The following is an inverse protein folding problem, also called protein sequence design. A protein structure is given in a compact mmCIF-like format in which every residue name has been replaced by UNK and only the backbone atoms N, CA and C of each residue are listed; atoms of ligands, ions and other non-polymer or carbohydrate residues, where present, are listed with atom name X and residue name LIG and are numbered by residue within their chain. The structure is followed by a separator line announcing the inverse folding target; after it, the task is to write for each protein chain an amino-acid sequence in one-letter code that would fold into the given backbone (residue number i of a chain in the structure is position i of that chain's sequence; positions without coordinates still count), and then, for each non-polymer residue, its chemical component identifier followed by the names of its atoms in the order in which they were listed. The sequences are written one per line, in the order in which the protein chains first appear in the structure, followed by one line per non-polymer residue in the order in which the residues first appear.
data_IF_501632373110
#
_entry.id   IF_501632373110
#
_cell.length_a   1.000
_cell.length_b   1.000
_cell.length_c   1.000
_cell.angle_alpha   90.00
_cell.angle_beta   90.00
_cell.angle_gamma   90.00
#
_symmetry.space_group_name_H-M   'P 1'
#
loop_
_entity.id
_entity.type
_entity.pdbx_description
1 polymer ?
#
# COMPACT_ATOMS: atom_id res chain seq x y z
N UNK A 1 6.65 -12.57 14.00
CA UNK A 1 5.60 -12.13 13.03
C UNK A 1 5.94 -10.88 12.06
N UNK A 2 5.23 -10.59 10.81
CA UNK A 2 5.49 -9.55 10.61
C UNK A 2 3.92 -9.15 9.66
N UNK A 3 3.22 -8.00 9.52
CA UNK A 3 1.75 -8.16 9.02
C UNK A 3 1.95 -6.66 8.17
N UNK A 4 1.46 -7.00 6.86
CA UNK A 4 1.79 -6.10 5.75
C UNK A 4 0.51 -6.24 4.81
N UNK A 5 -0.40 -5.19 4.85
CA UNK A 5 -0.25 -3.56 5.62
C UNK A 5 -0.61 -3.44 7.26
N UNK A 6 0.09 -2.57 7.86
CA UNK A 6 -0.46 -2.21 9.41
C UNK A 6 -1.15 -1.84 9.92
N UNK A 7 -1.94 -0.71 8.87
CA UNK A 7 -3.50 -0.09 8.25
C UNK A 7 -3.96 -0.80 6.75
N UNK A 8 -5.03 -1.03 7.51
CA UNK A 8 -6.17 -1.18 6.10
C UNK A 8 -7.47 -0.82 5.94
N UNK A 9 -8.44 -1.11 4.87
CA UNK A 9 -9.52 -0.37 4.57
C UNK A 9 -10.69 -2.04 4.63
N UNK A 10 -11.91 -1.56 4.72
CA UNK A 10 -13.13 -2.89 4.53
C UNK A 10 -12.94 -2.89 3.04
N UNK A 11 -12.64 -4.49 2.65
CA UNK A 11 -12.76 -5.13 1.64
C UNK A 11 -11.47 -5.24 0.78
N UNK A 12 -10.24 -4.83 1.43
CA UNK A 12 -8.62 -4.82 1.23
C UNK A 12 -8.77 -6.15 1.45
N UNK A 13 -7.17 -6.26 1.65
CA UNK A 13 -6.29 -7.58 2.36
C UNK A 13 -5.33 -7.25 2.93
N UNK A 14 -5.01 -8.00 4.01
CA UNK A 14 -3.64 -8.43 4.82
C UNK A 14 -2.70 -9.36 4.64
N UNK A 15 -1.59 -9.30 4.66
CA UNK A 15 -0.36 -10.28 4.10
C UNK A 15 -0.15 -10.66 5.54
N UNK A 16 -0.34 -12.06 6.19
CA UNK A 16 0.45 -11.89 7.27
C UNK A 16 1.82 -12.96 7.17
N UNK A 17 2.81 -12.67 7.63
CA UNK A 17 4.25 -13.48 7.28
C UNK A 17 4.29 -13.91 9.00
N UNK A 18 4.13 -15.55 9.20
CA UNK A 18 4.43 -16.42 10.39
C UNK A 18 6.32 -16.55 9.60
N UNK A 19 6.79 -16.97 10.46
CA UNK A 19 8.05 -17.22 10.60
C UNK A 19 8.69 -18.17 11.89
N UNK A 20 8.66 -19.43 12.15
CA UNK A 20 8.89 -20.61 12.60
C UNK A 20 10.32 -20.72 12.40
N UNK A 21 11.25 -20.54 13.98
CA UNK A 21 12.55 -21.17 13.60
C UNK A 21 12.38 -22.18 14.24
N UNK A 22 13.55 -22.72 13.29
CA UNK A 22 14.03 -24.61 13.91
C UNK A 22 15.13 -24.83 14.55
N UNK A 23 16.29 -23.50 14.45
CA UNK A 23 17.81 -23.82 14.94
C UNK A 23 17.51 -24.09 16.30
N UNK A 24 16.97 -23.81 17.32
CA UNK A 24 16.79 -24.33 18.61
C UNK A 24 16.35 -25.75 18.75
N UNK A 25 15.94 -26.66 18.00
CA UNK A 25 15.22 -27.85 18.41
C UNK A 25 16.36 -28.78 18.56
N UNK A 26 16.22 -29.26 19.47
CA UNK A 26 17.56 -30.44 20.16
C UNK A 26 16.67 -31.60 20.24
N UNK A 27 16.57 -32.25 19.69
CA UNK A 27 15.70 -33.89 19.99
C UNK A 27 14.64 -33.80 20.54
N UNK A 28 13.64 -32.74 20.12
CA UNK A 28 12.32 -32.77 20.50
C UNK A 28 10.98 -32.52 19.51
N UNK A 29 10.30 -32.65 20.06
CA UNK A 29 8.52 -33.24 18.86
C UNK A 29 9.04 -32.75 17.52
N UNK A 30 8.76 -33.31 16.35
CA UNK A 30 8.94 -32.98 15.15
C UNK A 30 7.57 -32.61 14.42
N UNK A 31 6.67 -32.13 15.46
CA UNK A 31 5.04 -31.60 14.78
C UNK A 31 4.30 -31.22 15.92
N UNK A 32 4.93 -29.77 16.18
CA UNK A 32 4.32 -29.18 16.76
C UNK A 32 2.42 -28.79 16.38
N UNK A 33 1.56 -28.45 17.17
CA UNK A 33 0.29 -27.73 16.95
C UNK A 33 0.23 -26.45 16.54
N UNK A 34 -0.04 -25.90 15.54
CA UNK A 34 0.26 -24.51 15.35
C UNK A 34 -1.40 -23.62 14.83
N UNK A 35 -1.35 -22.52 15.58
CA UNK A 35 -2.71 -21.82 15.78
C UNK A 35 -2.64 -20.30 14.89
N UNK A 36 -3.09 -20.58 13.80
CA UNK A 36 -2.57 -18.71 13.48
C UNK A 36 -4.32 -17.93 12.92
N UNK A 37 -4.58 -17.30 13.48
CA UNK A 37 -5.77 -16.63 13.15
C UNK A 37 -6.44 -15.18 13.38
N UNK A 38 -6.95 -14.42 13.20
CA UNK A 38 -7.05 -13.18 13.00
C UNK A 38 -8.59 -12.81 14.04
N UNK A 39 -8.61 -12.02 15.26
CA UNK A 39 -9.42 -11.87 15.88
C UNK A 39 -9.81 -10.41 15.92
N UNK A 40 -10.89 -10.26 15.78
CA UNK A 40 -11.64 -8.94 14.71
C UNK A 40 -11.70 -8.10 16.70
N UNK A 41 -12.44 -6.99 16.22
CA UNK A 41 -12.57 -5.51 17.76
C UNK A 41 -13.77 -6.24 18.18
N UNK A 42 -14.59 -6.76 17.71
CA UNK A 42 -15.79 -7.78 18.52
C UNK A 42 -15.47 -9.06 18.98
N UNK A 43 -14.07 -9.52 19.22
CA UNK A 43 -13.95 -10.89 19.29
C UNK A 43 -14.28 -12.08 18.86
N UNK A 44 -14.83 -11.63 17.78
CA UNK A 44 -14.60 -12.74 16.75
C UNK A 44 -13.33 -13.38 15.99
N UNK A 45 -13.14 -14.86 16.11
CA UNK A 45 -11.86 -15.23 15.58
C UNK A 45 -12.11 -15.80 14.49
N UNK A 46 -11.39 -16.04 13.08
CA UNK A 46 -10.95 -16.35 12.11
C UNK A 46 -10.16 -17.10 11.77
N UNK A 47 -9.86 -18.66 12.45
CA UNK A 47 -8.92 -19.04 11.75
C UNK A 47 -7.78 -19.07 10.37
N UNK A 48 -7.10 -18.57 10.29
CA UNK A 48 -6.09 -18.77 9.12
C UNK A 48 -5.82 -20.66 9.14
N UNK A 49 -4.98 -20.66 10.14
CA UNK A 49 -4.24 -22.11 9.53
C UNK A 49 -4.60 -22.72 11.30
N UNK A 50 -5.05 -24.07 11.47
CA UNK A 50 -5.09 -24.56 12.82
C UNK A 50 -4.89 -26.39 12.22
N UNK A 51 -3.28 -26.41 12.41
CA UNK A 51 -3.17 -27.65 11.89
C UNK A 51 -1.39 -28.28 12.61
N UNK A 52 -1.22 -29.45 12.76
CA UNK A 52 0.26 -29.23 13.07
C UNK A 52 0.56 -29.46 11.71
N UNK A 53 2.41 -28.89 12.48
CA UNK A 53 3.42 -28.55 11.35
C UNK A 53 4.74 -29.36 11.38
N UNK A 54 5.11 -29.76 10.24
CA UNK A 54 6.50 -30.90 10.29
C UNK A 54 7.99 -29.52 10.71
N UNK A 55 8.41 -29.84 11.78
CA UNK A 55 9.32 -29.35 11.94
C UNK A 55 11.08 -30.35 12.16
N UNK A 56 11.75 -29.84 11.01
CA UNK A 56 13.04 -30.42 11.13
C UNK A 56 13.70 -29.59 11.63
N UNK A 57 14.58 -30.42 13.03
CA UNK A 57 15.54 -29.66 13.67
C UNK A 57 16.96 -29.56 12.45
N UNK A 58 17.87 -28.29 12.30
CA UNK A 58 19.04 -27.81 11.80
C UNK A 58 19.67 -29.41 11.59
N UNK A 59 20.58 -29.60 10.67
CA UNK A 59 21.34 -30.54 10.84
C UNK A 59 22.56 -30.33 11.75
N UNK A 60 22.72 -31.30 12.68
CA UNK A 60 24.01 -31.10 13.36
C UNK A 60 24.99 -30.36 12.42
N UNK A 61 26.07 -29.33 12.44
CA UNK A 61 26.89 -28.97 11.82
C UNK A 61 28.23 -30.09 11.74
N UNK A 62 27.67 -30.74 11.42
CA UNK A 62 29.18 -31.95 10.51
C UNK A 62 30.66 -30.89 10.76
N UNK A 63 31.45 -30.62 11.48
CA UNK A 63 32.39 -30.14 11.45
C UNK A 63 33.82 -30.49 10.52
N UNK A 64 33.39 -30.28 9.16
CA UNK A 64 33.86 -30.44 7.97
C UNK A 64 33.17 -29.37 7.30
N UNK A 65 34.37 -28.41 7.33
CA UNK A 65 34.19 -27.10 6.65
C UNK A 65 34.64 -27.76 5.15
N UNK A 66 33.98 -27.78 4.02
CA UNK A 66 34.24 -27.97 3.00
C UNK A 66 32.91 -27.40 2.29
N UNK A 67 32.67 -26.25 1.43
CA UNK A 67 31.90 -25.57 0.70
C UNK A 67 31.85 -24.42 0.01
N UNK A 68 32.56 -24.00 -0.97
CA UNK A 68 32.26 -22.45 -1.48
C UNK A 68 31.16 -22.12 -0.87
N UNK A 69 30.91 -21.18 -0.16
CA UNK A 69 29.39 -20.31 -0.31
C UNK A 69 29.09 -19.57 -1.47
N UNK A 70 28.26 -20.10 -1.71
CA UNK A 70 27.59 -19.61 -3.24
C UNK A 70 27.58 -18.20 -2.87
N UNK A 71 27.34 -17.30 -3.55
CA UNK A 71 27.29 -15.69 -3.73
C UNK A 71 25.77 -15.23 -3.81
N UNK A 72 24.94 -16.55 -3.72
CA UNK A 72 23.45 -16.25 -3.90
C UNK A 72 22.80 -16.27 -3.20
N UNK A 73 21.99 -15.16 -3.14
CA UNK A 73 20.72 -15.23 -1.81
C UNK A 73 20.20 -16.81 -2.21
N UNK A 74 19.92 -17.68 -1.15
CA UNK A 74 18.86 -18.92 -1.61
C UNK A 74 17.42 -18.22 -2.22
N UNK A 75 17.10 -19.39 -2.82
CA UNK A 75 15.74 -18.62 -2.92
C UNK A 75 14.40 -18.75 -2.23
N UNK A 76 14.47 -19.40 -1.13
CA UNK A 76 13.49 -19.32 -0.17
C UNK A 76 13.72 -18.35 0.74
N UNK A 77 14.63 -16.87 0.66
CA UNK A 77 14.51 -15.50 1.46
C UNK A 77 13.14 -14.51 1.17
N UNK A 78 12.70 -14.13 1.79
CA UNK A 78 11.54 -13.54 2.09
C UNK A 78 12.06 -12.13 1.17
N UNK A 79 11.81 -12.35 -0.16
CA UNK A 79 12.54 -10.74 -0.54
C UNK A 79 11.58 -9.30 0.29
N UNK A 80 10.41 -9.70 0.45
CA UNK A 80 9.34 -7.93 0.55
C UNK A 80 9.78 -7.71 2.03
N UNK A 81 10.45 -9.07 3.23
CA UNK A 81 11.16 -8.75 4.56
C UNK A 81 12.83 -8.26 4.32
N UNK A 82 13.29 -8.66 3.44
CA UNK A 82 14.73 -8.13 3.61
C UNK A 82 14.79 -6.30 2.80
N UNK A 83 13.83 -6.30 1.75
CA UNK A 83 13.58 -4.70 1.16
C UNK A 83 13.27 -3.77 2.18
N UNK A 84 12.15 -4.04 3.24
CA UNK A 84 11.66 -3.06 4.63
C UNK A 84 13.16 -3.55 5.45
N UNK A 85 14.22 -4.21 5.78
CA UNK A 85 14.79 -4.46 6.52
C UNK A 85 16.21 -3.62 5.78
N UNK A 86 16.51 -3.60 5.01
CA UNK A 86 17.72 -2.98 3.64
C UNK A 86 17.26 -1.39 3.33
N UNK A 87 16.17 -1.38 3.58
CA UNK A 87 15.63 0.67 3.62
C UNK A 87 16.37 1.17 4.56
N UNK A 88 16.67 0.38 5.73
CA UNK A 88 17.06 1.32 7.04
C UNK A 88 18.71 1.12 7.19
N UNK A 89 19.08 1.44 7.97
CA UNK A 89 20.67 1.68 8.45
C UNK A 89 21.05 0.45 9.24
N UNK A 90 20.63 -0.49 9.40
CA UNK A 90 20.98 -1.61 10.26
C UNK A 90 22.20 -2.18 10.24
N UNK A 91 23.01 -2.62 11.14
CA UNK A 91 24.14 -3.00 11.55
C UNK A 91 24.18 -4.38 10.71
N UNK A 92 25.71 -4.59 10.15
CA UNK A 92 26.22 -6.06 9.53
C UNK A 92 25.57 -7.05 10.26
N UNK A 93 25.54 -6.91 11.59
CA UNK A 93 25.62 -8.28 12.61
C UNK A 93 23.97 -8.49 12.59
N UNK A 94 23.38 -7.81 12.60
CA UNK A 94 22.10 -8.14 12.87
C UNK A 94 21.63 -8.49 11.53
N UNK A 95 21.67 -8.05 10.68
CA UNK A 95 21.73 -8.22 9.13
C UNK A 95 21.84 -9.90 8.50
N UNK A 96 23.29 -10.21 9.08
CA UNK A 96 23.89 -11.98 9.48
C UNK A 96 23.00 -12.64 10.39
N UNK A 97 22.72 -11.96 11.22
CA UNK A 97 21.38 -12.89 12.70
C UNK A 97 20.12 -12.95 11.61
N UNK A 98 19.57 -12.21 11.20
CA UNK A 98 18.48 -11.84 10.46
C UNK A 98 18.75 -12.87 8.93
N UNK A 99 19.44 -12.89 8.37
CA UNK A 99 19.38 -13.73 7.48
C UNK A 99 20.22 -15.12 8.09
N UNK A 100 20.61 -15.41 8.56
CA UNK A 100 20.76 -16.89 9.39
C UNK A 100 19.24 -17.49 9.67
N UNK A 101 18.78 -16.36 10.63
CA UNK A 101 17.01 -17.03 10.69
C UNK A 101 16.44 -17.00 9.50
N UNK A 102 16.32 -16.31 8.80
CA UNK A 102 16.08 -16.62 7.69
C UNK A 102 16.33 -18.45 6.83
N UNK A 103 17.56 -18.30 6.91
CA UNK A 103 17.67 -19.95 6.03
C UNK A 103 17.45 -21.09 7.49
N UNK A 104 17.69 -20.68 8.47
CA UNK A 104 16.82 -21.54 9.54
C UNK A 104 15.32 -21.77 9.89
N UNK A 105 14.45 -20.73 9.16
CA UNK A 105 13.16 -20.44 9.42
C UNK A 105 12.32 -21.30 8.18
N UNK A 106 11.24 -21.26 8.65
CA UNK A 106 9.95 -21.96 8.25
C UNK A 106 9.25 -20.86 8.23
N UNK A 107 9.05 -20.24 6.76
CA UNK A 107 8.09 -19.26 6.50
C UNK A 107 6.82 -19.69 5.54
N UNK A 108 6.19 -18.55 6.75
CA UNK A 108 4.38 -19.13 5.62
C UNK A 108 3.81 -17.71 5.50
N UNK A 109 3.16 -17.83 4.31
CA UNK A 109 2.07 -16.84 4.51
C UNK A 109 0.98 -16.86 4.14
N UNK A 110 -0.18 -15.78 5.44
CA UNK A 110 -1.40 -16.05 5.38
C UNK A 110 -1.97 -14.90 4.92
N UNK A 111 -3.33 -14.58 3.90
CA UNK A 111 -3.70 -14.04 3.18
C UNK A 111 -4.59 -13.78 4.01
N UNK A 112 -5.79 -12.57 4.77
CA UNK A 112 -6.50 -12.42 5.47
C UNK A 112 -7.50 -11.03 4.25
N UNK A 113 -8.41 -11.47 3.93
CA UNK A 113 -9.37 -10.34 3.15
C UNK A 113 -10.18 -10.02 4.38
N UNK A 114 -10.59 -8.44 4.28
CA UNK A 114 -11.38 -7.87 5.43
C UNK A 114 -12.62 -7.59 4.51
N UNK A 115 -13.94 -8.36 5.37
CA UNK A 115 -14.80 -8.16 4.59
C UNK A 115 -15.51 -6.39 4.67
N UNK A 116 -16.42 -6.38 3.54
CA UNK A 116 -16.95 -5.04 3.18
C UNK A 116 -17.66 -4.42 3.95
N UNK A 117 -18.18 -5.19 5.30
CA UNK A 117 -19.06 -4.63 6.59
C UNK A 117 -18.26 -4.95 7.78
N UNK A 118 -16.90 -5.49 7.90
CA UNK A 118 -15.87 -6.05 8.62
C UNK A 118 -16.20 -4.42 10.13
N UNK A 119 -15.89 -4.51 10.68
CA UNK A 119 -16.23 -3.80 12.17
C UNK A 119 -14.76 -2.74 11.92
N UNK A 120 -14.71 -1.55 12.04
CA UNK A 120 -13.70 -0.51 11.87
C UNK A 120 -12.43 -1.30 13.45
N UNK A 121 -11.25 -1.19 13.23
CA UNK A 121 -10.52 -0.60 14.68
C UNK A 121 -9.41 -1.78 14.66
N UNK A 122 -8.84 -1.93 16.12
CA UNK A 122 -7.94 -2.68 16.19
C UNK A 122 -8.16 -4.39 15.87
N UNK A 123 -7.56 -5.00 15.30
CA UNK A 123 -7.67 -6.29 14.72
C UNK A 123 -6.09 -7.17 15.39
N UNK A 124 -6.55 -8.42 16.37
CA UNK A 124 -5.31 -9.04 16.99
C UNK A 124 -4.89 -9.83 16.33
N UNK A 125 -3.59 -10.54 16.21
CA UNK A 125 -3.36 -11.72 15.80
C UNK A 125 -3.31 -12.93 16.77
N UNK A 126 -3.94 -14.17 16.42
CA UNK A 126 -3.62 -15.31 17.15
C UNK A 126 -2.51 -16.19 16.38
N UNK A 127 -1.39 -16.48 16.96
CA UNK A 127 -0.08 -17.30 16.92
C UNK A 127 -0.03 -17.96 17.79
N UNK A 128 -0.04 -18.88 18.13
CA UNK A 128 0.08 -20.16 19.65
C UNK A 128 0.72 -21.52 18.61
N UNK A 129 1.54 -21.46 19.41
CA UNK A 129 2.17 -22.68 19.06
C UNK A 129 2.06 -24.02 20.13
N UNK A 130 1.28 -24.73 20.17
CA UNK A 130 1.07 -26.31 21.23
C UNK A 130 2.02 -27.20 21.32
N UNK A 131 3.05 -26.95 22.19
CA UNK A 131 4.21 -28.52 22.45
C UNK A 131 3.80 -28.77 23.77
N UNK A 132 3.71 -30.24 24.07
CA UNK A 132 3.57 -30.81 25.02
C UNK A 132 2.96 -30.17 26.37
N UNK A 133 1.29 -30.16 25.49
CA UNK A 133 0.37 -29.12 26.59
C UNK A 133 1.00 -27.76 27.16
N UNK A 134 2.06 -27.21 26.23
CA UNK A 134 2.54 -25.66 26.49
C UNK A 134 2.25 -25.03 25.48
N UNK A 135 1.84 -24.08 25.57
CA UNK A 135 1.52 -22.55 24.77
C UNK A 135 2.49 -21.65 24.48
N UNK A 136 3.27 -21.47 23.62
CA UNK A 136 4.47 -20.43 23.08
C UNK A 136 3.44 -19.37 22.14
N UNK A 137 3.93 -18.10 22.60
CA UNK A 137 3.51 -17.05 21.64
C UNK A 137 4.73 -16.59 20.54
N UNK A 138 4.20 -15.84 19.90
CA UNK A 138 4.98 -15.10 18.81
C UNK A 138 5.41 -13.85 20.15
N UNK A 139 7.20 -14.07 19.39
CA UNK A 139 7.92 -13.09 20.37
C UNK A 139 7.65 -11.82 19.94
N UNK A 140 6.94 -11.38 18.87
CA UNK A 140 6.32 -9.81 18.34
C UNK A 140 5.41 -9.65 18.91
N UNK A 141 4.07 -10.66 19.93
CA UNK A 141 2.93 -10.32 20.64
C UNK A 141 1.95 -8.97 20.58
N UNK A 142 3.38 -7.95 20.84
CA UNK A 142 2.47 -6.73 20.96
C UNK A 142 2.18 -6.21 19.75
N UNK A 143 3.34 -6.73 18.88
CA UNK A 143 3.01 -5.91 18.01
C UNK A 143 2.35 -6.65 16.71
N UNK A 144 1.79 -7.59 16.52
CA UNK A 144 1.04 -8.57 16.04
C UNK A 144 -0.70 -8.28 16.04
N UNK A 145 -0.97 -7.09 15.65
CA UNK A 145 -1.78 -6.45 15.44
C UNK A 145 -2.08 -5.86 13.84
N UNK A 146 -2.88 -5.29 13.56
CA UNK A 146 -3.28 -3.91 12.40
C UNK A 146 -4.59 -3.52 12.63
N UNK A 147 -4.88 -2.40 11.97
CA UNK A 147 -5.95 -1.53 11.96
C UNK A 147 -6.61 -1.67 10.77
N UNK A 148 -7.90 -2.01 10.78
CA UNK A 148 -8.93 -1.50 10.01
C UNK A 148 -9.54 -0.01 9.95
N UNK A 149 -9.65 0.82 9.34
CA UNK A 149 -9.88 2.55 9.51
C UNK A 149 -10.44 2.80 8.54
N UNK A 150 -11.28 4.10 8.44
CA UNK A 150 -11.76 4.60 7.28
C UNK A 150 -11.73 6.03 7.89
N UNK A 151 -11.61 6.68 6.65
CA UNK A 151 -11.89 8.25 6.76
C UNK A 151 -12.56 8.34 5.60
N UNK A 152 -13.60 9.40 5.67
CA UNK A 152 -14.40 10.30 4.64
C UNK A 152 -14.10 11.66 4.64
N UNK A 153 -14.83 12.16 3.56
CA UNK A 153 -15.18 13.34 3.68
C UNK A 153 -16.56 13.44 3.57
N UNK A 154 -17.13 14.11 4.61
CA UNK A 154 -18.43 14.51 4.64
C UNK A 154 -19.41 15.76 3.88
N UNK A 155 -18.27 16.53 3.99
CA UNK A 155 -18.65 18.06 3.29
C UNK A 155 -17.81 18.76 2.79
N UNK A 156 -18.39 19.58 1.58
CA UNK A 156 -17.59 20.36 1.10
C UNK A 156 -18.04 21.95 1.30
N UNK A 157 -17.93 22.54 2.33
CA UNK A 157 -18.58 24.10 2.43
C UNK A 157 -18.03 25.40 1.61
N UNK A 158 -18.78 25.93 0.75
CA UNK A 158 -18.12 27.08 0.23
C UNK A 158 -19.09 28.22 0.98
N UNK A 159 -17.47 29.23 1.08
CA UNK A 159 -18.19 30.46 1.56
C UNK A 159 -17.00 31.47 0.66
N UNK A 160 -18.19 32.02 0.14
CA UNK A 160 -17.24 33.27 -1.07
C UNK A 160 -16.23 32.52 -1.59
N UNK A 161 -14.62 33.02 -1.21
CA UNK A 161 -13.45 32.28 -2.14
C UNK A 161 -13.09 31.11 -1.16
N UNK A 162 -13.72 31.28 0.35
CA UNK A 162 -12.86 29.96 1.05
C UNK A 162 -13.45 28.72 0.63
N UNK A 163 -13.09 27.39 0.35
CA UNK A 163 -13.59 26.33 0.76
C UNK A 163 -13.40 25.18 1.60
N UNK A 164 -13.93 24.74 2.61
CA UNK A 164 -13.79 24.11 4.20
C UNK A 164 -13.76 22.61 3.34
N UNK A 165 -13.62 21.85 3.81
CA UNK A 165 -13.78 20.19 3.09
C UNK A 165 -13.81 19.76 5.23
N UNK A 166 -15.18 19.07 5.37
CA UNK A 166 -15.30 18.57 6.23
C UNK A 166 -14.85 17.17 6.19
N UNK A 167 -13.77 16.22 6.73
CA UNK A 167 -13.54 15.04 7.08
C UNK A 167 -13.70 14.21 8.28
N UNK A 168 -14.40 13.11 8.06
CA UNK A 168 -14.61 12.87 9.43
C UNK A 168 -13.57 11.42 9.44
N UNK A 169 -13.08 10.95 10.78
CA UNK A 169 -12.13 9.68 11.35
C UNK A 169 -13.50 8.71 12.21
N UNK A 170 -13.52 7.63 11.26
CA UNK A 170 -14.55 6.90 11.72
C UNK A 170 -14.69 5.36 12.58
N UNK A 171 -13.34 5.64 12.58
CA UNK A 171 -12.19 4.50 13.52
C UNK A 171 -12.08 5.11 14.94
N UNK A 172 -12.58 4.01 16.12
CA UNK A 172 -12.33 3.66 17.56
C UNK A 172 -10.89 4.30 17.61
N UNK A 173 -10.44 4.22 16.90
CA UNK A 173 -8.48 4.92 16.98
C UNK A 173 -7.78 6.03 16.48
N UNK A 174 -6.83 6.71 16.98
CA UNK A 174 -6.50 7.51 16.50
C UNK A 174 -5.72 6.98 14.36
N UNK A 175 -6.36 8.06 14.12
CA UNK A 175 -5.68 7.53 12.47
C UNK A 175 -4.86 8.86 11.94
N UNK A 176 -3.26 8.41 11.22
CA UNK A 176 -2.39 9.64 10.89
C UNK A 176 -2.76 9.48 9.18
N UNK A 177 -2.98 10.91 9.31
CA UNK A 177 -3.21 11.51 7.57
C UNK A 177 -2.47 12.40 7.69
N UNK A 178 -2.28 13.38 5.94
CA UNK A 178 -1.59 13.87 5.49
C UNK A 178 -2.11 14.35 4.29
N UNK A 179 -2.42 16.08 4.51
CA UNK A 179 -3.05 16.52 3.70
C UNK A 179 -1.85 16.79 2.72
N UNK A 180 -1.98 17.07 1.47
CA UNK A 180 -0.88 17.40 0.52
C UNK A 180 -1.80 18.61 -0.23
N UNK A 181 -1.32 20.13 -0.20
CA UNK A 181 -1.90 20.59 -1.17
C UNK A 181 -1.07 21.18 -2.32
N UNK A 182 -1.45 21.37 -3.63
CA UNK A 182 -0.45 21.67 -4.34
C UNK A 182 -1.01 22.70 -5.03
N UNK A 183 0.02 24.22 -5.42
CA UNK A 183 -0.18 24.94 -6.98
C UNK A 183 0.49 24.66 -8.02
N UNK A 184 0.20 25.15 -8.94
CA UNK A 184 0.79 25.11 -10.56
C UNK A 184 1.08 26.81 -10.66
N UNK A 185 2.10 27.24 -10.65
CA UNK A 185 3.45 28.44 -10.41
C UNK A 185 3.12 28.68 -12.30
N UNK A 186 2.99 29.94 -12.44
CA UNK A 186 2.71 30.61 -14.17
C UNK A 186 3.68 30.09 -14.98
N UNK A 187 4.95 28.98 -14.51
CA UNK A 187 5.82 28.76 -15.45
C UNK A 187 5.62 27.21 -15.37
N UNK A 188 4.82 26.44 -15.08
CA UNK A 188 3.83 25.77 -14.83
C UNK A 188 4.60 24.50 -13.59
N UNK A 189 5.63 24.95 -12.97
CA UNK A 189 6.28 24.12 -11.71
C UNK A 189 4.90 24.10 -10.73
N UNK A 190 5.33 22.49 -10.29
CA UNK A 190 4.40 22.43 -9.09
C UNK A 190 5.18 22.66 -7.49
N UNK A 191 4.25 23.20 -6.91
CA UNK A 191 4.75 23.54 -5.15
C UNK A 191 3.73 23.19 -4.62
N UNK A 192 4.44 22.54 -3.59
CA UNK A 192 3.16 21.47 -2.76
C UNK A 192 3.72 21.67 -1.01
N UNK A 193 2.49 21.79 -0.51
CA UNK A 193 2.80 22.41 0.60
C UNK A 193 1.96 20.89 1.84
N UNK A 194 2.96 20.24 2.80
CA UNK A 194 2.45 19.18 3.04
C UNK A 194 2.26 19.58 5.10
N UNK A 195 1.00 18.93 5.48
CA UNK A 195 0.34 19.06 7.04
C UNK A 195 0.14 17.49 7.12
N UNK A 196 0.95 16.86 8.13
CA UNK A 196 0.73 15.40 8.61
C UNK A 196 0.45 15.82 9.97
N UNK A 197 -0.72 15.06 10.15
CA UNK A 197 -1.18 15.04 11.68
C UNK A 197 -1.98 13.83 12.48
N UNK A 198 -2.66 13.66 13.37
CA UNK A 198 -3.62 12.22 13.62
C UNK A 198 -4.80 12.57 13.88
N UNK A 199 -5.64 12.27 13.27
CA UNK A 199 -7.34 13.01 13.67
C UNK A 199 -7.50 11.70 14.80
N UNK A 200 -8.21 12.09 15.85
CA UNK A 200 -9.04 11.84 17.05
C UNK A 200 -9.49 10.81 16.22
N UNK A 201 -10.13 9.49 17.59
CA UNK A 201 -11.29 8.92 17.18
C UNK A 201 -12.52 9.71 16.93
N UNK A 202 -13.39 9.16 16.17
CA UNK A 202 -14.76 9.67 15.73
C UNK A 202 -14.97 10.90 15.49
N UNK A 203 -13.28 11.79 15.16
CA UNK A 203 -13.86 13.21 15.21
C UNK A 203 -14.02 13.70 13.60
N UNK A 204 -14.07 15.19 13.42
CA UNK A 204 -14.61 15.48 12.59
C UNK A 204 -13.88 17.02 12.32
N UNK A 205 -12.85 16.74 11.17
CA UNK A 205 -12.06 17.78 11.26
C UNK A 205 -12.69 19.28 10.38
N UNK A 206 -12.49 19.96 10.72
CA UNK A 206 -12.46 21.14 9.37
C UNK A 206 -10.82 21.26 8.58
N UNK A 207 -10.83 21.49 7.33
CA UNK A 207 -9.96 21.48 6.61
C UNK A 207 -10.19 23.11 5.79
N UNK A 208 -9.54 23.63 5.90
CA UNK A 208 -9.13 24.88 5.04
C UNK A 208 -8.60 24.64 3.29
N UNK A 209 -9.37 24.62 2.27
CA UNK A 209 -9.18 24.36 1.38
C UNK A 209 -9.21 25.63 0.25
N UNK A 210 -8.05 26.40 0.00
CA UNK A 210 -7.43 27.02 -0.40
C UNK A 210 -8.43 27.11 -2.14
N UNK A 211 -7.78 27.63 -3.16
CA UNK A 211 -8.33 27.83 -4.72
C UNK A 211 -7.31 26.27 -4.78
N UNK A 212 -6.47 26.29 -4.51
CA UNK A 212 -5.30 25.02 -5.10
C UNK A 212 -6.08 24.10 -4.55
N UNK A 213 -5.19 22.61 -5.00
CA UNK A 213 -6.07 21.28 -5.11
C UNK A 213 -5.59 20.70 -3.95
N UNK A 214 -6.23 20.07 -2.79
CA UNK A 214 -5.70 19.01 -2.15
C UNK A 214 -6.14 18.40 -1.75
N UNK A 215 -5.48 17.46 -1.58
CA UNK A 215 -5.78 15.80 -1.04
C UNK A 215 -5.38 15.29 0.78
N UNK A 216 -6.31 14.39 0.95
CA UNK A 216 -5.91 13.62 2.06
C UNK A 216 -5.35 12.79 1.90
N UNK A 217 -4.48 12.08 2.16
CA UNK A 217 -3.90 10.78 2.05
C UNK A 217 -3.79 9.99 3.81
N UNK A 218 -4.40 8.78 3.75
CA UNK A 218 -4.41 7.88 4.74
C UNK A 218 -3.81 6.43 4.77
N UNK A 219 -4.07 5.77 5.39
CA UNK A 219 -3.74 3.97 5.39
C UNK A 219 -2.71 3.51 4.82
N UNK A 220 -1.48 4.43 5.58
CA UNK A 220 0.06 4.62 4.91
C UNK A 220 0.12 5.19 3.89
N UNK A 221 -0.47 6.21 3.37
CA UNK A 221 -0.84 6.95 2.04
C UNK A 221 -1.64 5.86 0.67
N UNK A 222 -1.78 4.98 1.06
CA UNK A 222 -2.74 4.17 -0.12
C UNK A 222 -3.82 4.96 -0.40
N UNK A 223 -4.83 5.29 0.65
CA UNK A 223 -6.12 5.95 0.27
C UNK A 223 -6.07 7.53 0.33
N UNK A 224 -6.64 7.68 -0.58
CA UNK A 224 -6.63 9.04 -1.25
C UNK A 224 -8.07 9.82 -1.44
N UNK A 225 -8.59 10.61 -0.46
CA UNK A 225 -9.61 11.96 -0.68
C UNK A 225 -9.28 12.76 -1.07
N UNK A 226 -9.61 13.46 -2.74
CA UNK A 226 -9.75 14.85 -2.86
C UNK A 226 -10.81 15.77 -2.05
N UNK A 227 -9.99 16.71 -1.86
CA UNK A 227 -10.65 17.60 -0.82
C UNK A 227 -11.23 19.15 -1.21
N UNK A 228 -10.87 18.70 -2.73
CA UNK A 228 -11.75 20.51 -3.42
C UNK A 228 -13.19 19.47 -4.32
N UNK A 229 -13.11 19.18 -4.10
CA UNK A 229 -14.33 18.44 -5.40
C UNK A 229 -14.74 17.08 -4.75
N UNK A 230 -16.77 17.30 -5.04
CA UNK A 230 -17.44 15.93 -4.51
C UNK A 230 -17.34 14.68 -5.33
N UNK A 231 -16.72 15.19 -6.76
CA UNK A 231 -16.24 13.99 -7.39
C UNK A 231 -15.54 14.51 -8.93
N UNK A 232 -13.96 14.37 -8.29
CA UNK A 232 -13.27 15.07 -9.57
C UNK A 232 -12.77 13.90 -10.48
N UNK A 233 -12.95 14.11 -12.18
CA UNK A 233 -12.79 13.38 -12.51
C UNK A 233 -11.52 13.55 -13.27
N UNK A 234 -9.89 13.19 -12.72
CA UNK A 234 -8.86 13.61 -13.14
C UNK A 234 -8.08 12.70 -14.31
N UNK A 235 -7.56 13.69 -15.10
CA UNK A 235 -7.00 12.50 -16.72
C UNK A 235 -5.89 12.12 -16.62
N UNK A 236 -5.63 11.03 -16.57
CA UNK A 236 -4.12 10.13 -16.79
C UNK A 236 -3.56 9.46 -17.73
N UNK A 237 -2.72 10.05 -18.51
CA UNK A 237 -1.73 9.33 -19.40
C UNK A 237 -1.48 8.07 -19.49
N UNK A 238 -1.99 6.96 -20.35
CA UNK A 238 -1.71 5.44 -20.14
C UNK A 238 -0.09 5.77 -20.42
N UNK A 239 0.56 5.27 -18.81
CA UNK A 239 1.74 5.14 -19.02
C UNK A 239 2.21 3.71 -19.86
N UNK A 240 1.57 3.45 -20.46
CA UNK A 240 2.23 1.78 -20.70
C UNK A 240 2.45 2.15 -22.36
N UNK A 241 1.95 3.41 -22.96
CA UNK A 241 2.52 3.57 -24.01
C UNK A 241 3.60 4.59 -24.42
N UNK A 242 4.23 4.23 -25.17
CA UNK A 242 5.83 4.48 -25.60
C UNK A 242 4.93 6.11 -26.44
N UNK A 243 6.08 7.12 -25.66
CA UNK A 243 6.22 8.24 -26.39
C UNK A 243 7.69 8.04 -27.21
N UNK A 244 6.85 8.95 -28.36
CA UNK A 244 8.44 9.50 -29.00
C UNK A 244 8.55 10.96 -29.93
N UNK A 245 9.28 11.60 -29.22
CA UNK A 245 9.27 13.10 -30.08
C UNK A 245 10.87 13.20 -30.83
N UNK A 246 10.53 13.78 -31.64
CA UNK A 246 11.54 14.18 -32.96
C UNK A 246 11.92 15.40 -32.58
N UNK A 247 13.40 15.86 -32.99
CA UNK A 247 13.64 17.53 -32.94
C UNK A 247 13.23 18.27 -33.80
N UNK A 248 11.69 17.50 -34.85
CA UNK A 248 11.00 18.60 -35.22
C UNK A 248 9.92 18.87 -34.56
N UNK A 249 9.33 18.95 -33.43
CA UNK A 249 7.96 18.48 -32.78
C UNK A 249 7.28 17.47 -33.06
N UNK A 250 7.25 16.60 -34.05
CA UNK A 250 6.66 15.75 -34.32
C UNK A 250 6.46 14.31 -33.16
N UNK A 251 5.41 14.63 -32.79
CA UNK A 251 5.15 13.47 -31.39
C UNK A 251 4.22 12.67 -31.74
N UNK A 252 4.78 11.44 -31.27
CA UNK A 252 4.06 9.73 -32.17
C UNK A 252 3.60 9.19 -30.42
N UNK A 253 2.98 8.65 -30.52
CA UNK A 253 2.54 7.44 -29.77
C UNK A 253 2.36 6.29 -29.62
N UNK A 254 3.06 5.35 -29.04
CA UNK A 254 2.74 4.00 -29.60
C UNK A 254 2.33 2.69 -28.45
N UNK A 255 1.53 2.12 -28.89
CA UNK A 255 0.91 1.35 -27.74
C UNK A 255 1.67 0.07 -28.13
N UNK A 256 2.09 -0.17 -26.75
CA UNK A 256 3.41 -1.42 -26.35
C UNK A 256 2.68 -2.87 -27.25
N UNK A 257 1.40 -3.24 -27.02
CA UNK A 257 0.83 -4.21 -28.09
C UNK A 257 -0.09 -4.08 -29.26
N UNK A 258 0.60 -2.93 -30.21
CA UNK A 258 -0.05 -2.83 -31.15
C UNK A 258 0.64 -2.13 -32.10
N UNK A 259 0.67 -2.72 -33.25
CA UNK A 259 1.18 -2.03 -34.69
C UNK A 259 0.93 -1.21 -35.02
N UNK A 260 0.21 0.11 -34.57
CA UNK A 260 -0.46 1.27 -34.94
C UNK A 260 0.24 2.06 -33.71
N UNK A 261 0.20 3.15 -34.53
CA UNK A 261 1.30 4.44 -33.79
C UNK A 261 0.46 5.66 -34.78
N UNK A 262 0.18 6.75 -33.23
CA UNK A 262 -0.24 8.13 -33.33
C UNK A 262 0.36 9.08 -33.73
N UNK A 263 0.19 9.52 -34.85
CA UNK A 263 0.92 11.51 -34.24
C UNK A 263 -0.26 12.11 -33.81
N UNK A 264 0.42 13.27 -32.86
CA UNK A 264 -0.16 14.10 -31.79
C UNK A 264 -0.69 15.33 -33.05
N UNK A 265 -1.47 15.39 -33.10
CA UNK A 265 -1.86 17.37 -33.19
C UNK A 265 -1.06 18.11 -32.09
N UNK A 266 -1.09 19.53 -32.56
CA UNK A 266 -0.25 20.47 -31.23
C UNK A 266 -1.76 19.75 -29.87
N UNK A 267 -2.87 20.10 -30.12
CA UNK A 267 -3.38 20.29 -29.22
C UNK A 267 -4.03 18.84 -28.26
N UNK A 268 -3.70 17.39 -29.20
CA UNK A 268 -3.70 16.24 -28.73
C UNK A 268 -2.00 16.17 -27.76
N UNK A 269 -1.46 16.46 -28.08
CA UNK A 269 0.13 16.81 -27.24
C UNK A 269 -0.71 17.67 -26.19
N UNK A 270 -0.83 18.74 -26.15
CA UNK A 270 -0.94 20.08 -24.95
C UNK A 270 -1.44 19.01 -24.22
N UNK A 271 -3.07 17.96 -24.35
CA UNK A 271 -3.44 17.27 -23.25
C UNK A 271 -3.36 16.09 -23.12
N UNK A 272 -2.47 15.59 -23.69
CA UNK A 272 -1.85 14.10 -23.27
C UNK A 272 -0.40 14.38 -22.37
N UNK A 273 -0.13 15.94 -22.79
CA UNK A 273 1.46 16.61 -21.67
C UNK A 273 0.62 17.05 -20.74
N UNK A 274 -0.57 17.01 -20.16
CA UNK A 274 -1.33 18.14 -19.38
C UNK A 274 -1.91 16.70 -18.39
N UNK A 275 -2.25 15.76 -18.90
CA UNK A 275 -2.79 14.69 -18.55
C UNK A 275 -2.04 13.10 -17.53
N UNK A 276 -1.30 14.27 -16.20
CA UNK A 276 -0.70 13.91 -15.23
C UNK A 276 -1.16 13.39 -13.93
N UNK A 277 -2.57 13.13 -14.18
CA UNK A 277 -3.59 12.98 -13.09
C UNK A 277 -3.77 13.82 -12.19
N UNK A 278 -3.42 15.20 -12.42
CA UNK A 278 -4.07 16.59 -12.15
C UNK A 278 -4.97 17.18 -13.23
N UNK A 279 -5.45 16.84 -13.89
CA UNK A 279 -5.99 17.96 -15.04
C UNK A 279 -7.42 16.88 -14.63
N UNK A 280 -8.36 17.95 -14.05
CA UNK A 280 -10.03 17.81 -14.10
C UNK A 280 -10.52 17.66 -15.51
N UNK A 281 -11.39 17.12 -15.95
CA UNK A 281 -12.06 16.75 -16.98
C UNK A 281 -13.26 18.02 -17.04
N UNK A 282 -13.71 18.42 -16.09
CA UNK A 282 -14.94 19.39 -16.25
C UNK A 282 -13.78 20.60 -16.19
N UNK A 283 -13.22 20.85 -16.34
CA UNK A 283 -12.32 22.39 -16.74
C UNK A 283 -11.82 22.66 -18.03
N UNK A 284 -11.61 21.45 -18.87
CA UNK A 284 -11.54 21.28 -20.29
C UNK A 284 -12.77 22.16 -21.10
N UNK A 285 -12.11 22.73 -22.26
CA UNK A 285 -13.09 23.32 -23.05
C UNK A 285 -13.46 22.38 -23.93
N UNK A 286 -14.50 23.02 -24.87
CA UNK A 286 -15.32 21.78 -25.71
C UNK A 286 -14.82 21.24 -26.56
N UNK A 287 -13.82 22.21 -26.95
CA UNK A 287 -12.57 21.60 -28.42
C UNK A 287 -11.39 20.57 -27.33
N UNK A 288 -10.96 20.56 -26.52
CA UNK A 288 -10.58 20.03 -25.97
C UNK A 288 -11.28 18.35 -25.43
N UNK A 289 -12.42 18.42 -24.85
CA UNK A 289 -12.89 17.51 -24.92
C UNK A 289 -13.34 16.65 -26.16
N UNK A 290 -13.95 17.48 -26.83
CA UNK A 290 -13.99 16.25 -28.19
C UNK A 290 -12.37 15.32 -28.93
N UNK A 291 -11.14 16.37 -28.48
CA UNK A 291 -10.03 15.83 -28.58
C UNK A 291 -9.68 14.66 -27.42
N UNK A 292 -10.12 14.73 -26.42
CA UNK A 292 -10.36 14.17 -25.09
C UNK A 292 -10.93 12.43 -25.68
N UNK A 293 -12.01 12.72 -25.77
CA UNK A 293 -12.93 11.52 -26.60
C UNK A 293 -12.34 10.62 -27.22
N UNK A 294 -11.55 11.15 -28.32
CA UNK A 294 -10.86 10.22 -29.13
C UNK A 294 -9.48 9.44 -28.77
N UNK A 295 -9.29 10.12 -27.99
CA UNK A 295 -7.89 10.04 -26.60
C UNK A 295 -7.93 8.97 -25.72
N UNK A 296 -9.34 8.95 -25.32
CA UNK A 296 -9.82 8.33 -24.65
C UNK A 296 -10.03 6.57 -25.69
N UNK A 297 -11.00 6.80 -26.45
CA UNK A 297 -11.41 5.73 -27.24
C UNK A 297 -10.37 4.80 -27.93
N UNK A 298 -8.86 5.58 -28.11
CA UNK A 298 -7.48 4.85 -28.36
C UNK A 298 -6.92 4.24 -27.09
N UNK A 299 -7.74 4.27 -26.37
CA UNK A 299 -6.63 4.06 -24.58
C UNK A 299 -5.16 4.65 -24.52
N UNK A 300 -5.34 5.88 -25.22
CA UNK A 300 -4.55 6.84 -24.41
C UNK A 300 -4.10 7.64 -23.13
N UNK A 301 -5.95 8.30 -23.03
CA UNK A 301 -6.18 8.60 -21.71
C UNK A 301 -6.81 7.89 -20.82
N UNK A 302 -6.46 8.20 -20.05
CA UNK A 302 -7.58 7.09 -18.68
C UNK A 302 -8.56 8.50 -17.87
N UNK A 303 -9.69 7.96 -17.41
CA UNK A 303 -10.19 8.43 -16.69
C UNK A 303 -9.74 8.40 -15.29
N UNK A 304 -9.54 9.19 -14.11
CA UNK A 304 -9.16 8.31 -12.67
C UNK A 304 -9.69 8.96 -12.06
N UNK A 305 -10.72 8.15 -10.80
CA UNK A 305 -11.28 8.48 -9.91
C UNK A 305 -11.23 7.82 -8.45
N UNK A 306 -10.77 9.22 -7.82
CA UNK A 306 -10.70 9.42 -6.32
C UNK A 306 -11.69 8.72 -5.43
N UNK A 307 -12.34 7.27 -4.77
CA UNK A 307 -13.50 7.20 -4.10
C UNK A 307 -13.33 7.92 -2.79
N UNK A 308 -14.11 8.81 -2.57
CA UNK A 308 -14.77 8.94 -1.24
C UNK A 308 -15.19 8.45 -0.42
#
# INVERSE_FOLDING_TARGET
MSIFPKRTIPGKTVTIHWNFNTSHLKGVHLCPFVKIGVKDPKDNITMLFEDYVIAFPDQKESKEESSQKLKYLNKNIPLLVLADYLEGSCKREKLVEILTNIQAGRHYYFTYSIPHDAPLGKYSLISEVHNNGSVKYSKTRLDDHFWVEKISLVNVIDKGNERTAVVCNHSEEPTPVKIVKYSIDVNGHMETEIEVFEMNPKDSRLISVSEEKAFLLYNEERETLALTEEVPIYLIKNHEILSVSKKNGLDCLMGKNSDGAYWLSREAKNLWDKSDGLLNKNTLSEKEKDVLKEMEKQGLIKKLTYNG
#
